data_IF_227203279810
#
_entry.id   IF_227203279810
#
_cell.length_a   1.000
_cell.length_b   1.000
_cell.length_c   1.000
_cell.angle_alpha   90.00
_cell.angle_beta   90.00
_cell.angle_gamma   90.00
#
_symmetry.space_group_name_H-M   'P 1'
#
loop_
_entity.id
_entity.type
_entity.pdbx_description
1 polymer ?
#
# COMPACT_ATOMS: atom_id res chain seq x y z
N UNK A 1 21.98 -6.88 -14.55
CA UNK A 1 22.21 -5.85 -14.01
C UNK A 1 21.70 -6.78 -12.51
N UNK A 2 22.79 -5.82 -11.30
CA UNK A 2 23.10 -6.27 -10.19
C UNK A 2 21.56 -5.46 -9.32
N UNK A 3 20.97 -6.58 -8.39
CA UNK A 3 19.30 -6.43 -7.83
C UNK A 3 19.11 -7.26 -6.97
N UNK A 4 18.29 -6.83 -5.73
CA UNK A 4 17.92 -7.62 -4.87
C UNK A 4 16.77 -8.85 -5.81
N UNK A 5 17.52 -10.31 -5.43
CA UNK A 5 16.11 -11.38 -5.75
C UNK A 5 16.08 -11.77 -4.74
N UNK A 6 14.50 -12.27 -4.73
CA UNK A 6 14.06 -12.81 -3.50
C UNK A 6 13.25 -14.27 -4.35
N UNK A 7 13.39 -15.35 -3.52
CA UNK A 7 12.81 -16.75 -3.93
C UNK A 7 12.51 -17.25 -2.94
N UNK A 8 11.10 -18.09 -3.33
CA UNK A 8 10.15 -18.71 -2.01
C UNK A 8 10.37 -20.24 -2.31
N UNK A 9 10.95 -21.04 -1.44
CA UNK A 9 10.71 -22.37 -1.12
C UNK A 9 10.21 -22.98 0.30
N UNK A 10 9.57 -24.06 0.45
CA UNK A 10 9.34 -24.90 1.61
C UNK A 10 10.52 -24.70 2.87
N UNK A 11 12.11 -25.34 2.02
CA UNK A 11 12.83 -25.30 3.16
C UNK A 11 12.91 -23.60 3.82
N UNK A 12 13.27 -22.40 2.96
CA UNK A 12 13.45 -21.40 3.29
C UNK A 12 12.08 -20.84 4.25
N UNK A 13 11.00 -20.95 3.78
CA UNK A 13 9.96 -20.66 4.44
C UNK A 13 10.01 -20.94 6.26
N UNK A 14 10.36 -22.44 5.79
CA UNK A 14 10.57 -23.09 7.81
C UNK A 14 11.71 -22.89 7.92
N UNK A 15 12.54 -22.13 7.42
CA UNK A 15 13.58 -21.53 8.30
C UNK A 15 13.43 -20.09 8.88
N UNK A 16 13.40 -19.45 7.56
CA UNK A 16 12.29 -17.86 8.38
C UNK A 16 11.56 -17.92 9.24
N UNK A 17 10.50 -19.12 9.57
CA UNK A 17 9.51 -19.43 10.56
C UNK A 17 9.97 -19.50 12.05
N UNK A 18 10.96 -20.50 11.28
CA UNK A 18 12.18 -20.89 13.12
C UNK A 18 12.75 -20.26 13.68
N UNK A 19 14.02 -19.60 12.84
CA UNK A 19 15.37 -18.87 13.09
C UNK A 19 15.01 -17.19 12.94
N UNK A 20 14.06 -16.49 12.55
CA UNK A 20 13.48 -15.43 12.01
C UNK A 20 13.42 -14.65 13.11
N UNK A 21 13.12 -15.02 14.59
CA UNK A 21 12.72 -14.34 15.69
C UNK A 21 14.23 -14.11 15.87
N UNK A 22 15.76 -14.95 15.87
CA UNK A 22 17.07 -14.71 16.48
C UNK A 22 17.52 -14.13 15.65
N UNK A 23 17.65 -14.33 13.95
CA UNK A 23 18.49 -13.68 13.35
C UNK A 23 17.05 -12.81 12.02
N UNK A 24 18.31 -12.05 11.57
CA UNK A 24 17.67 -11.12 10.44
C UNK A 24 17.95 -11.52 9.38
N UNK A 25 19.26 -12.18 9.45
CA UNK A 25 19.50 -13.09 7.94
C UNK A 25 18.39 -14.48 7.72
N UNK A 26 17.54 -14.84 8.41
CA UNK A 26 16.47 -15.37 7.71
C UNK A 26 15.55 -14.96 7.40
N UNK A 27 15.36 -13.77 7.65
CA UNK A 27 14.50 -13.01 6.89
C UNK A 27 14.76 -12.06 5.86
N UNK A 28 15.66 -10.78 6.56
CA UNK A 28 16.05 -10.11 5.37
C UNK A 28 17.47 -10.52 4.84
N UNK A 29 17.82 -11.75 4.69
CA UNK A 29 19.14 -12.09 4.14
C UNK A 29 19.13 -13.53 3.28
N UNK A 30 19.81 -14.25 2.84
CA UNK A 30 20.09 -14.81 1.75
C UNK A 30 19.52 -16.32 2.73
N UNK A 31 19.11 -16.69 3.69
CA UNK A 31 18.92 -17.85 4.62
C UNK A 31 17.37 -17.39 4.48
N UNK A 32 16.36 -16.90 4.36
CA UNK A 32 15.19 -16.29 4.15
C UNK A 32 14.97 -16.33 2.34
N UNK A 33 16.08 -16.11 1.62
CA UNK A 33 15.78 -16.13 0.51
C UNK A 33 16.44 -14.50 -0.43
N UNK A 34 16.33 -14.06 0.37
CA UNK A 34 16.47 -12.38 -0.07
C UNK A 34 18.07 -12.14 -0.48
N UNK A 35 18.36 -11.96 -1.65
CA UNK A 35 19.70 -11.35 -1.96
C UNK A 35 20.09 -10.42 -3.00
N UNK A 36 21.66 -9.77 -3.17
CA UNK A 36 21.85 -9.00 -4.12
C UNK A 36 22.49 -10.08 -4.82
N UNK A 37 22.19 -10.00 -6.24
CA UNK A 37 22.74 -10.83 -7.21
C UNK A 37 22.25 -10.00 -8.47
N UNK A 38 23.31 -10.96 -9.52
CA UNK A 38 23.22 -10.34 -11.32
C UNK A 38 21.97 -10.95 -11.43
N UNK A 39 20.52 -10.29 -12.34
CA UNK A 39 19.98 -11.17 -12.97
C UNK A 39 20.28 -9.92 -14.36
N UNK A 40 18.95 -10.60 -15.64
CA UNK A 40 18.94 -9.87 -16.87
C UNK A 40 18.45 -8.60 -17.09
N UNK A 41 19.28 -8.03 -17.69
CA UNK A 41 18.32 -6.73 -17.70
C UNK A 41 17.06 -6.87 -18.71
N UNK A 42 16.00 -6.12 -18.06
CA UNK A 42 14.85 -7.11 -18.97
C UNK A 42 15.02 -5.89 -19.94
N UNK A 43 13.99 -6.63 -21.26
CA UNK A 43 14.11 -5.90 -22.38
C UNK A 43 12.24 -5.95 -22.51
N UNK A 44 11.92 -4.69 -23.45
CA UNK A 44 10.29 -4.51 -23.48
C UNK A 44 9.91 -5.58 -24.06
N UNK A 45 8.75 -6.34 -23.53
CA UNK A 45 7.67 -7.29 -23.77
C UNK A 45 6.89 -7.05 -25.15
N UNK A 46 6.75 -5.52 -25.29
CA UNK A 46 5.84 -5.37 -26.60
C UNK A 46 6.02 -3.52 -27.02
N UNK A 47 5.35 -3.89 -28.12
CA UNK A 47 6.10 -2.06 -28.65
C UNK A 47 5.49 -0.94 -27.51
N UNK A 48 4.38 -1.18 -26.82
CA UNK A 48 3.12 -0.60 -25.68
C UNK A 48 3.91 -0.55 -24.31
N UNK A 49 5.45 -1.25 -24.48
CA UNK A 49 6.29 -1.19 -23.23
C UNK A 49 7.32 -0.05 -23.25
N UNK A 50 7.61 0.22 -21.71
CA UNK A 50 8.23 1.65 -21.75
C UNK A 50 9.83 0.72 -20.72
N UNK A 51 10.79 0.83 -21.00
CA UNK A 51 12.09 0.56 -20.28
C UNK A 51 12.50 1.65 -18.99
N UNK A 52 13.10 1.79 -18.06
CA UNK A 52 12.48 2.56 -17.07
C UNK A 52 14.15 2.29 -16.70
N UNK A 53 14.60 3.71 -15.40
CA UNK A 53 15.85 3.55 -14.83
C UNK A 53 15.27 3.86 -13.52
N UNK A 54 15.58 3.11 -12.54
CA UNK A 54 14.65 3.21 -11.24
C UNK A 54 15.47 4.51 -10.76
N UNK A 55 14.64 5.23 -10.08
CA UNK A 55 15.46 6.79 -9.01
C UNK A 55 15.22 6.17 -7.66
N UNK A 56 14.26 6.19 -7.15
CA UNK A 56 14.26 5.16 -5.89
C UNK A 56 12.75 4.35 -5.42
N UNK A 57 12.65 3.57 -4.54
CA UNK A 57 11.79 2.84 -4.77
C UNK A 57 11.54 2.72 -2.92
N UNK A 58 10.22 2.57 -2.75
CA UNK A 58 10.09 2.11 -1.11
C UNK A 58 9.79 0.90 -0.30
N UNK A 59 9.83 0.81 0.68
CA UNK A 59 9.68 -0.27 1.01
C UNK A 59 8.27 -0.36 2.08
N UNK A 60 7.73 -1.03 1.67
CA UNK A 60 6.19 -1.54 2.00
C UNK A 60 6.21 -2.50 3.24
N UNK A 61 5.21 -2.20 4.31
CA UNK A 61 4.70 -3.48 4.91
C UNK A 61 4.68 -5.14 4.33
N UNK A 62 3.70 -4.70 2.99
CA UNK A 62 3.97 -5.87 2.55
C UNK A 62 4.96 -6.56 2.36
N UNK A 63 5.79 -6.16 1.96
CA UNK A 63 7.38 -6.47 1.37
C UNK A 63 8.24 -6.95 2.60
N UNK A 64 8.03 -6.76 3.75
CA UNK A 64 8.76 -6.82 5.18
C UNK A 64 7.30 -8.04 5.75
N UNK A 65 6.38 -8.52 5.04
CA UNK A 65 5.82 -9.49 5.41
C UNK A 65 5.88 -10.95 4.68
N UNK A 66 6.27 -10.12 3.39
CA UNK A 66 6.50 -11.54 2.75
C UNK A 66 7.76 -11.95 2.60
N UNK A 67 8.98 -10.88 2.71
CA UNK A 67 9.81 -11.47 3.59
C UNK A 67 10.60 -12.19 4.21
N UNK A 68 9.42 -11.92 5.10
CA UNK A 68 9.63 -12.54 6.97
C UNK A 68 8.52 -13.70 7.07
N UNK A 69 8.35 -14.24 5.71
CA UNK A 69 6.97 -15.55 5.43
C UNK A 69 5.36 -15.18 6.33
N UNK A 70 5.21 -14.06 6.72
CA UNK A 70 4.19 -13.60 7.84
C UNK A 70 2.30 -12.95 6.57
N UNK A 71 2.87 -12.97 5.40
CA UNK A 71 1.79 -12.43 5.00
C UNK A 71 0.82 -13.44 4.71
N UNK A 72 -0.40 -13.47 4.05
CA UNK A 72 -1.15 -14.50 3.96
C UNK A 72 -1.12 -15.20 2.87
N UNK A 73 -0.78 -16.72 3.31
CA UNK A 73 -0.55 -17.82 2.45
C UNK A 73 -1.41 -17.98 1.37
N UNK A 74 -2.87 -17.41 1.49
CA UNK A 74 -3.96 -17.68 0.47
C UNK A 74 -3.36 -16.32 -1.10
N UNK A 75 -2.26 -15.45 -0.69
CA UNK A 75 -2.30 -14.30 -1.84
C UNK A 75 -1.01 -15.55 -2.81
N UNK A 76 -0.27 -16.25 -2.24
CA UNK A 76 0.76 -17.24 -2.80
C UNK A 76 0.35 -17.03 -4.82
N UNK A 77 -0.65 -17.63 -4.93
CA UNK A 77 -0.94 -18.23 -6.01
C UNK A 77 -0.88 -16.90 -7.13
N UNK A 78 -1.04 -15.82 -6.56
CA UNK A 78 -1.27 -14.46 -7.08
C UNK A 78 0.15 -13.59 -7.26
N UNK A 79 1.33 -14.62 -6.99
CA UNK A 79 2.54 -13.98 -7.37
C UNK A 79 3.59 -15.54 -8.34
N UNK A 80 4.70 -14.81 -8.90
CA UNK A 80 5.53 -15.80 -9.13
C UNK A 80 6.88 -15.04 -8.78
N UNK A 81 7.84 -16.18 -8.29
CA UNK A 81 9.07 -16.17 -8.07
C UNK A 81 10.89 -17.11 -8.34
N UNK A 82 11.52 -16.55 -8.61
CA UNK A 82 12.34 -15.82 -7.80
C UNK A 82 11.92 -14.48 -8.23
N UNK A 83 11.56 -12.95 -7.97
CA UNK A 83 11.39 -11.82 -8.07
C UNK A 83 11.88 -10.85 -7.36
N UNK A 84 12.25 -9.89 -8.23
CA UNK A 84 13.43 -8.50 -7.81
C UNK A 84 11.93 -7.71 -7.13
N UNK A 85 12.11 -7.57 -5.94
CA UNK A 85 10.84 -7.17 -4.76
C UNK A 85 10.82 -5.01 -5.04
N UNK A 86 9.87 -5.00 -4.41
CA UNK A 86 9.52 -3.29 -4.32
C UNK A 86 8.64 -2.67 -5.17
N UNK A 87 7.62 -2.03 -5.00
CA UNK A 87 6.27 -1.89 -5.93
C UNK A 87 5.94 -0.70 -5.94
N UNK A 88 6.47 0.44 -5.06
CA UNK A 88 6.47 1.71 -4.81
C UNK A 88 7.54 2.25 -5.47
N UNK A 89 7.04 2.79 -6.56
CA UNK A 89 8.66 3.56 -7.66
C UNK A 89 8.45 4.57 -8.16
N UNK A 90 9.63 5.33 -8.09
CA UNK A 90 10.07 6.72 -9.17
C UNK A 90 11.15 6.02 -9.85
N UNK A 91 10.58 6.59 -10.85
CA UNK A 91 11.90 6.40 -12.11
C UNK A 91 12.24 7.16 -13.29
N UNK A 92 13.13 7.24 -14.37
CA UNK A 92 13.24 7.53 -15.21
C UNK A 92 13.00 6.63 -16.94
N UNK A 93 12.44 7.52 -17.52
CA UNK A 93 12.28 6.68 -18.73
C UNK A 93 13.86 6.62 -19.40
N UNK A 94 13.94 5.42 -20.06
CA UNK A 94 15.33 5.46 -20.61
C UNK A 94 14.69 5.16 -22.18
N UNK A 95 13.87 4.22 -22.28
CA UNK A 95 13.30 3.84 -23.80
C UNK A 95 11.82 3.39 -23.62
N UNK A 96 11.45 4.05 -24.66
CA UNK A 96 10.22 4.22 -25.01
C UNK A 96 9.70 3.17 -26.57
N UNK A 97 8.93 2.16 -26.16
CA UNK A 97 8.40 1.44 -27.06
C UNK A 97 7.16 1.98 -28.08
N UNK A 98 8.05 1.56 -30.19
CA UNK A 98 7.35 2.12 -30.92
C UNK A 98 5.86 2.70 -31.13
N UNK A 99 5.11 1.82 -30.59
CA UNK A 99 3.58 2.35 -29.95
C UNK A 99 2.87 3.32 -28.54
N UNK A 100 4.38 3.74 -28.29
CA UNK A 100 3.89 4.88 -26.90
C UNK A 100 4.09 6.21 -28.04
N UNK A 101 3.12 6.94 -27.79
CA UNK A 101 3.15 7.82 -28.48
C UNK A 101 3.42 9.55 -27.33
N UNK A 102 2.91 9.37 -26.36
CA UNK A 102 3.03 10.25 -24.90
C UNK A 102 3.66 10.72 -24.04
N UNK A 103 5.03 9.70 -24.41
CA UNK A 103 6.06 9.86 -23.29
C UNK A 103 7.27 9.57 -23.71
N UNK A 104 7.97 10.41 -23.48
CA UNK A 104 9.41 10.90 -23.98
C UNK A 104 10.43 10.37 -23.18
N UNK A 105 11.69 10.02 -23.22
CA UNK A 105 13.07 9.39 -23.07
C UNK A 105 13.61 10.96 -22.05
N UNK A 106 13.95 10.62 -20.90
CA UNK A 106 13.91 11.41 -19.72
C UNK A 106 12.68 12.08 -19.13
N UNK A 107 11.85 11.79 -18.82
CA UNK A 107 10.88 12.29 -17.80
C UNK A 107 10.53 10.83 -16.78
N UNK A 108 10.40 12.18 -15.61
CA UNK A 108 10.26 10.97 -14.53
C UNK A 108 8.63 10.93 -14.73
N UNK A 109 8.59 9.94 -13.69
CA UNK A 109 7.20 9.14 -13.74
C UNK A 109 7.47 8.17 -12.16
N UNK A 110 6.05 7.81 -12.02
CA UNK A 110 5.98 6.93 -11.28
C UNK A 110 5.08 6.11 -11.20
N UNK A 111 4.52 4.69 -11.05
CA UNK A 111 4.65 3.47 -11.62
C UNK A 111 3.38 2.71 -10.96
N UNK A 112 2.61 2.56 -11.29
CA UNK A 112 1.08 1.85 -11.56
C UNK A 112 2.11 0.12 -11.30
N UNK A 113 1.86 -0.61 -10.28
CA UNK A 113 2.52 -1.81 -10.13
C UNK A 113 1.71 -2.67 -10.29
N UNK A 114 0.49 -2.59 -10.77
CA UNK A 114 -0.77 -3.59 -10.53
C UNK A 114 -1.32 -4.42 -12.35
N UNK A 115 -1.32 -5.75 -11.87
CA UNK A 115 -1.37 -6.23 -13.41
C UNK A 115 -2.57 -6.00 -14.24
N UNK A 116 -3.22 -5.31 -14.53
CA UNK A 116 -4.11 -5.57 -15.01
C UNK A 116 -4.31 -6.60 -16.14
N UNK A 117 -5.97 -6.79 -17.10
CA UNK A 117 -5.93 -7.47 -17.88
C UNK A 117 -4.59 -7.09 -19.39
N UNK A 118 -5.14 -6.04 -19.78
CA UNK A 118 -4.64 -4.85 -20.36
C UNK A 118 -2.85 -5.09 -20.20
N UNK A 119 -1.95 -5.25 -19.13
CA UNK A 119 -0.75 -5.48 -19.18
C UNK A 119 -0.33 -6.91 -19.36
N UNK A 120 -1.43 -7.68 -19.16
CA UNK A 120 -1.38 -9.04 -19.15
C UNK A 120 -1.74 -9.58 -21.25
N UNK A 121 -1.49 -8.06 -21.60
CA UNK A 121 -1.68 -8.59 -23.57
C UNK A 121 -3.33 -9.02 -23.39
N UNK A 122 -4.34 -9.25 -22.81
CA UNK A 122 -5.69 -9.59 -22.91
C UNK A 122 -6.31 -8.10 -23.91
N UNK A 123 -7.38 -8.67 -24.59
CA UNK A 123 -8.19 -7.45 -25.48
C UNK A 123 -9.13 -6.75 -24.91
N UNK A 124 -9.51 -5.43 -24.95
CA UNK A 124 -10.28 -5.02 -24.14
C UNK A 124 -11.79 -5.76 -24.02
N UNK A 125 -12.33 -6.53 -25.12
CA UNK A 125 -13.21 -7.49 -24.83
C UNK A 125 -13.07 -8.67 -24.51
N UNK A 126 -11.91 -9.20 -23.84
CA UNK A 126 -11.52 -9.45 -22.63
C UNK A 126 -11.47 -9.47 -21.52
N UNK A 127 -11.33 -8.31 -21.13
CA UNK A 127 -11.29 -8.04 -19.83
C UNK A 127 -11.86 -8.01 -18.75
N UNK A 128 -11.64 -8.58 -17.81
CA UNK A 128 -12.82 -9.20 -16.66
C UNK A 128 -13.58 -7.91 -16.44
N UNK A 129 -14.54 -8.37 -15.35
CA UNK A 129 -15.30 -7.03 -14.83
C UNK A 129 -14.91 -5.94 -14.14
N UNK A 130 -13.60 -6.58 -13.03
CA UNK A 130 -13.25 -5.48 -12.03
C UNK A 130 -11.82 -4.80 -13.29
N UNK A 131 -11.25 -5.35 -14.29
CA UNK A 131 -10.39 -4.69 -15.31
C UNK A 131 -11.51 -3.47 -15.67
N UNK A 132 -12.78 -3.90 -16.61
CA UNK A 132 -13.52 -3.08 -16.91
C UNK A 132 -14.06 -1.65 -16.39
N UNK A 133 -14.29 -2.25 -15.27
CA UNK A 133 -14.66 -0.86 -14.03
C UNK A 133 -13.20 -0.11 -13.79
N UNK A 134 -12.42 -0.32 -14.37
CA UNK A 134 -11.14 0.52 -14.19
C UNK A 134 -10.57 -0.45 -12.28
N UNK A 135 -10.73 -1.34 -11.97
CA UNK A 135 -10.68 -2.03 -11.14
C UNK A 135 -9.32 -2.87 -10.78
N UNK A 136 -8.42 -2.38 -11.16
CA UNK A 136 -7.09 -3.56 -11.52
C UNK A 136 -6.43 -4.43 -10.49
N UNK A 137 -6.54 -3.67 -9.25
CA UNK A 137 -6.45 -4.31 -7.63
C UNK A 137 -7.11 -5.60 -7.47
N UNK A 138 -8.38 -5.89 -8.32
CA UNK A 138 -9.15 -7.10 -8.23
C UNK A 138 -9.38 -7.91 -9.36
N UNK A 139 -8.57 -7.78 -10.29
CA UNK A 139 -8.12 -8.46 -11.31
C UNK A 139 -8.17 -10.16 -11.21
N UNK A 140 -9.65 -10.38 -11.88
CA UNK A 140 -10.02 -11.98 -11.85
C UNK A 140 -8.86 -13.01 -12.82
N UNK A 141 -7.83 -12.21 -13.29
CA UNK A 141 -6.90 -12.98 -14.03
C UNK A 141 -6.01 -13.02 -13.34
N UNK A 142 -5.76 -12.64 -12.26
CA UNK A 142 -4.33 -12.32 -11.58
C UNK A 142 -3.76 -13.85 -11.45
N UNK A 143 -4.51 -14.91 -11.47
CA UNK A 143 -3.94 -16.28 -11.30
C UNK A 143 -3.64 -16.83 -12.37
N UNK A 144 -4.05 -16.67 -13.42
CA UNK A 144 -3.66 -17.13 -15.18
C UNK A 144 -2.53 -16.07 -15.53
N UNK A 145 -1.92 -17.13 -16.29
CA UNK A 145 -0.29 -16.61 -17.11
C UNK A 145 -1.36 -15.61 -18.30
N UNK A 146 -0.33 -14.14 -18.58
CA UNK A 146 -1.00 -13.22 -19.49
C UNK A 146 -0.80 -14.07 -21.32
N UNK A 147 -1.01 -13.10 -22.23
CA UNK A 147 -0.81 -13.27 -23.38
C UNK A 147 0.17 -12.38 -23.74
N UNK A 148 0.66 -11.39 -23.02
CA UNK A 148 1.60 -10.72 -23.37
C UNK A 148 3.15 -11.37 -23.37
N UNK A 149 4.40 -11.54 -23.98
CA UNK A 149 5.08 -12.08 -24.18
C UNK A 149 6.65 -11.56 -23.29
N UNK A 150 7.20 -12.72 -22.78
CA UNK A 150 8.26 -12.24 -22.22
C UNK A 150 9.54 -12.62 -23.02
N UNK A 151 9.95 -13.26 -23.85
CA UNK A 151 11.15 -13.32 -24.91
C UNK A 151 10.11 -14.50 -25.15
N UNK A 152 10.08 -16.15 -25.45
CA UNK A 152 10.24 -17.26 -25.68
C UNK A 152 8.70 -17.53 -24.85
N UNK A 153 8.21 -16.79 -24.03
CA UNK A 153 7.04 -17.16 -22.71
C UNK A 153 6.09 -16.68 -22.38
N UNK A 154 4.94 -16.63 -22.53
CA UNK A 154 3.81 -15.91 -21.51
C UNK A 154 4.06 -15.43 -20.40
N UNK A 155 3.83 -13.65 -20.41
CA UNK A 155 4.55 -13.50 -19.15
C UNK A 155 3.35 -14.00 -17.29
N UNK A 156 3.83 -14.68 -16.90
CA UNK A 156 4.07 -15.23 -15.83
C UNK A 156 2.42 -14.66 -15.02
N UNK A 157 1.48 -15.48 -14.23
CA UNK A 157 1.04 -15.25 -13.09
C UNK A 157 1.13 -14.05 -12.06
N UNK A 158 0.69 -13.60 -11.59
CA UNK A 158 1.02 -12.21 -10.29
C UNK A 158 -0.03 -10.97 -10.30
N UNK A 159 -0.26 -10.62 -8.95
CA UNK A 159 -1.34 -9.57 -9.22
C UNK A 159 -0.41 -8.41 -9.47
N UNK A 160 1.00 -7.72 -9.06
CA UNK A 160 1.71 -6.67 -8.93
C UNK A 160 3.27 -6.52 -9.44
N UNK A 161 3.57 -6.50 -9.81
CA UNK A 161 5.25 -5.87 -10.10
C UNK A 161 5.85 -5.71 -8.88
N UNK A 162 6.73 -6.42 -8.57
CA UNK A 162 7.68 -6.94 -7.32
C UNK A 162 7.56 -7.92 -6.40
N UNK A 163 6.15 -8.77 -6.95
CA UNK A 163 5.64 -10.12 -6.85
C UNK A 163 5.60 -10.81 -8.13
N UNK A 164 6.54 -10.63 -8.91
CA UNK A 164 6.69 -11.16 -10.09
C UNK A 164 7.77 -11.56 -10.93
N UNK A 165 7.96 -12.59 -11.41
CA UNK A 165 9.22 -13.26 -12.33
C UNK A 165 9.77 -12.62 -13.24
N UNK A 166 8.97 -12.45 -13.85
CA UNK A 166 9.05 -11.80 -15.45
C UNK A 166 9.20 -10.15 -15.23
N UNK A 167 9.04 -9.43 -14.36
CA UNK A 167 8.82 -8.21 -13.87
C UNK A 167 10.06 -7.89 -13.19
N UNK A 168 10.83 -6.93 -12.84
CA UNK A 168 11.39 -6.68 -11.83
C UNK A 168 10.61 -5.29 -11.08
N UNK A 169 10.81 -5.40 -9.84
CA UNK A 169 10.38 -4.22 -9.12
C UNK A 169 11.47 -2.95 -8.94
N UNK A 170 11.42 -2.24 -7.95
CA UNK A 170 12.15 -1.18 -7.96
C UNK A 170 13.33 -1.41 -7.02
N UNK A 171 14.01 -3.02 -6.37
CA UNK A 171 14.87 -2.97 -6.16
C UNK A 171 16.39 -3.20 -7.14
N UNK A 172 16.49 -3.00 -7.99
CA UNK A 172 17.24 -3.24 -8.84
C UNK A 172 17.29 -1.53 -9.75
N UNK A 173 18.33 -1.38 -10.52
CA UNK A 173 18.18 -0.11 -11.71
C UNK A 173 17.70 0.14 -12.95
N UNK A 174 16.84 -1.13 -13.33
CA UNK A 174 16.20 -1.42 -14.49
C UNK A 174 15.17 -2.24 -14.28
N UNK A 175 14.12 -1.83 -14.81
CA UNK A 175 12.88 -2.14 -14.78
C UNK A 175 11.58 -1.49 -16.22
N UNK A 176 10.90 -2.53 -16.11
CA UNK A 176 9.99 -2.36 -17.51
C UNK A 176 8.36 -2.08 -17.05
N UNK A 177 7.67 -1.33 -17.26
CA UNK A 177 5.91 -1.91 -17.29
C UNK A 177 5.45 -1.20 -18.87
N UNK A 178 4.36 -1.75 -18.89
CA UNK A 178 3.35 -1.28 -19.82
C UNK A 178 2.65 0.54 -19.62
N UNK A 179 2.47 0.83 -21.06
CA UNK A 179 2.67 2.33 -21.23
C UNK A 179 1.27 2.76 -20.29
N UNK A 180 0.31 1.51 -19.78
CA UNK A 180 -1.29 2.19 -19.15
C UNK A 180 -0.78 2.43 -17.57
N UNK A 181 0.69 1.44 -17.10
CA UNK A 181 0.97 1.73 -15.35
C UNK A 181 1.67 3.16 -15.21
N UNK A 182 2.27 4.25 -16.37
CA UNK A 182 3.06 5.04 -16.48
C UNK A 182 2.14 6.65 -16.25
N UNK A 183 2.73 7.17 -15.20
CA UNK A 183 2.05 8.62 -14.95
C UNK A 183 3.02 9.58 -14.63
N UNK A 184 3.50 10.19 -15.77
CA UNK A 184 4.31 11.51 -15.31
C UNK A 184 4.16 12.18 -14.30
N UNK A 185 5.53 12.59 -13.61
CA UNK A 185 5.70 13.35 -12.45
C UNK A 185 5.67 14.95 -12.72
N UNK A 186 4.78 15.69 -12.30
CA UNK A 186 4.76 17.08 -12.31
C UNK A 186 6.10 17.71 -11.56
N UNK A 187 6.71 18.84 -12.18
CA UNK A 187 8.04 19.16 -11.83
C UNK A 187 7.98 19.93 -10.61
N UNK A 188 6.83 20.15 -9.82
CA UNK A 188 6.59 21.15 -8.76
C UNK A 188 7.04 19.88 -8.13
N UNK A 189 6.64 18.50 -7.98
CA UNK A 189 6.38 17.56 -7.04
C UNK A 189 8.56 17.27 -7.28
N UNK A 190 8.91 17.07 -5.16
CA UNK A 190 10.27 16.57 -5.45
C UNK A 190 10.03 15.03 -5.58
N UNK A 191 11.57 14.26 -5.78
CA UNK A 191 11.10 13.15 -5.46
C UNK A 191 10.81 12.01 -4.35
N UNK A 192 10.91 12.77 -3.62
CA UNK A 192 10.53 12.13 -1.77
C UNK A 192 9.17 12.16 -1.93
N UNK A 193 8.41 13.22 -2.47
CA UNK A 193 6.98 13.35 -2.81
C UNK A 193 6.85 12.74 -3.82
N UNK A 194 7.22 12.43 -5.16
CA UNK A 194 6.64 11.17 -6.09
C UNK A 194 6.80 10.26 -6.08
N UNK A 195 7.93 9.45 -4.56
CA UNK A 195 7.89 8.16 -4.18
C UNK A 195 7.14 7.78 -3.76
N UNK A 196 6.05 8.84 -2.83
CA UNK A 196 4.96 8.12 -1.97
C UNK A 196 3.84 8.38 -2.92
N UNK A 197 3.61 8.42 -4.07
CA UNK A 197 2.15 8.64 -5.09
C UNK A 197 1.55 7.56 -4.95
N UNK A 198 2.04 5.74 -5.37
CA UNK A 198 1.63 4.89 -4.64
C UNK A 198 1.08 4.41 -3.52
N UNK A 199 1.79 4.96 -2.15
CA UNK A 199 2.00 4.28 -0.92
C UNK A 199 0.11 5.25 -0.49
N UNK A 200 0.08 6.51 -1.24
CA UNK A 200 -0.76 7.46 -1.18
C UNK A 200 -2.09 7.80 -1.45
N UNK A 201 -1.80 7.18 -2.80
CA UNK A 201 -3.15 6.61 -3.81
C UNK A 201 -3.83 5.39 -3.23
N UNK A 202 -3.81 4.44 -2.06
CA UNK A 202 -4.21 3.74 -1.20
C UNK A 202 -5.14 4.43 -0.66
N UNK A 203 -4.56 5.59 -0.17
CA UNK A 203 -5.84 6.43 1.03
C UNK A 203 -6.17 7.66 0.47
N UNK A 204 -5.93 7.40 -0.69
CA UNK A 204 -7.09 8.50 -2.02
C UNK A 204 -8.02 7.57 -2.21
N UNK A 205 -7.46 6.64 -3.15
CA UNK A 205 -8.75 5.60 -3.51
C UNK A 205 -10.06 5.64 -2.40
N UNK A 206 -9.50 5.17 -0.80
CA UNK A 206 -10.30 4.62 0.40
C UNK A 206 -10.97 6.19 0.17
N UNK A 207 -10.50 7.12 0.79
CA UNK A 207 -10.93 8.63 0.71
C UNK A 207 -12.06 8.55 -0.46
N UNK A 208 -12.38 8.10 -1.82
CA UNK A 208 -12.97 8.78 -2.68
C UNK A 208 -14.12 7.95 -2.68
N UNK A 209 -13.76 6.03 -2.38
CA UNK A 209 -14.95 5.37 -2.36
C UNK A 209 -15.73 5.03 -1.32
N UNK A 210 -15.05 5.85 -0.09
CA UNK A 210 -16.17 5.58 1.19
C UNK A 210 -15.88 6.71 1.90
N UNK A 211 -16.19 8.13 1.65
CA UNK A 211 -15.91 9.15 1.76
C UNK A 211 -17.21 9.31 2.99
N UNK A 212 -16.24 9.96 4.20
CA UNK A 212 -17.53 10.36 5.65
C UNK A 212 -18.49 11.45 4.85
N UNK A 213 -19.61 11.50 5.48
CA UNK A 213 -20.79 12.46 5.74
C UNK A 213 -20.42 13.18 5.94
N UNK A 214 -21.04 14.50 5.69
CA UNK A 214 -20.96 15.91 5.63
C UNK A 214 -21.18 15.95 7.35
N UNK A 215 -20.11 16.60 8.64
CA UNK A 215 -20.66 16.32 9.90
C UNK A 215 -20.08 14.95 10.86
N UNK A 216 -19.87 14.20 9.93
CA UNK A 216 -19.32 12.89 10.55
C UNK A 216 -17.98 12.85 11.30
N UNK A 217 -17.97 12.17 12.10
CA UNK A 217 -16.62 11.96 13.51
C UNK A 217 -15.88 10.88 12.30
N UNK A 218 -14.96 10.87 11.80
CA UNK A 218 -14.18 9.91 11.38
C UNK A 218 -12.68 9.38 12.78
N UNK A 219 -12.37 8.03 12.32
CA UNK A 219 -11.74 7.55 13.42
C UNK A 219 -10.65 7.09 11.98
N UNK A 220 -9.39 7.44 12.19
CA UNK A 220 -8.14 6.88 11.39
C UNK A 220 -7.31 5.85 12.80
N UNK A 221 -7.42 5.00 12.78
CA UNK A 221 -6.15 3.37 13.17
C UNK A 221 -4.98 3.54 12.47
N UNK A 222 -3.87 3.72 13.46
CA UNK A 222 -2.94 3.67 12.46
C UNK A 222 -2.40 4.97 12.38
N UNK A 223 -0.78 5.03 12.35
CA UNK A 223 0.37 5.76 12.43
C UNK A 223 1.60 5.75 11.22
N UNK A 224 1.28 4.45 10.14
CA UNK A 224 2.13 4.52 9.14
C UNK A 224 1.73 5.45 7.92
N UNK A 225 2.66 5.05 6.96
CA UNK A 225 2.44 5.74 5.55
C UNK A 225 1.07 5.60 4.98
N UNK A 226 0.07 4.50 5.03
CA UNK A 226 -1.14 4.41 5.04
C UNK A 226 -2.38 5.03 5.78
N UNK A 227 -2.00 5.59 6.80
CA UNK A 227 -2.99 6.10 8.17
C UNK A 227 -2.27 7.51 7.65
N UNK A 228 -1.61 7.59 7.44
CA UNK A 228 -0.79 9.72 7.09
C UNK A 228 -1.64 9.73 5.71
N UNK A 229 -1.69 8.84 4.92
CA UNK A 229 -2.11 9.35 3.08
C UNK A 229 -3.62 9.16 3.67
N UNK A 230 -4.19 8.88 4.31
CA UNK A 230 -6.01 8.53 4.49
C UNK A 230 -6.15 9.68 4.90
N UNK A 231 -5.17 10.15 6.15
CA UNK A 231 -5.94 11.72 6.95
C UNK A 231 -5.44 12.53 5.81
N UNK A 232 -4.10 12.31 4.71
CA UNK A 232 -4.29 14.03 3.98
C UNK A 232 -5.15 13.47 3.38
N UNK A 233 -5.39 12.15 2.28
CA UNK A 233 -6.58 12.09 1.28
C UNK A 233 -7.62 12.39 1.54
N UNK A 234 -8.56 12.30 2.59
CA UNK A 234 -9.66 12.95 3.18
C UNK A 234 -10.11 14.41 3.19
N UNK A 235 -8.53 15.32 4.02
CA UNK A 235 -8.57 16.47 4.08
C UNK A 235 -8.44 16.99 2.56
N UNK A 236 -7.18 16.71 1.68
CA UNK A 236 -7.06 17.43 0.16
C UNK A 236 -8.62 16.96 -0.95
N UNK A 237 -9.31 15.84 -0.73
CA UNK A 237 -10.54 15.76 -1.15
C UNK A 237 -11.77 16.41 -0.61
N UNK A 238 -11.43 17.46 0.36
CA UNK A 238 -12.88 18.17 1.11
C UNK A 238 -13.09 17.88 1.94
N UNK A 239 -13.09 16.82 3.20
CA UNK A 239 -13.28 16.72 4.37
C UNK A 239 -13.05 18.02 5.19
N UNK A 240 -14.10 18.31 5.72
CA UNK A 240 -14.30 19.18 6.94
C UNK A 240 -14.14 19.09 8.37
N UNK A 241 -14.67 17.85 8.68
CA UNK A 241 -15.59 17.43 9.84
C UNK A 241 -14.33 17.03 11.00
N UNK A 242 -14.66 16.62 12.00
CA UNK A 242 -13.89 15.88 13.18
C UNK A 242 -13.03 14.29 12.52
N UNK A 243 -11.31 14.77 12.42
CA UNK A 243 -10.54 13.63 12.03
C UNK A 243 -9.72 13.57 13.31
N UNK A 244 -9.85 12.31 13.84
CA UNK A 244 -9.62 11.84 14.71
C UNK A 244 -8.30 10.56 14.11
N UNK A 245 -6.77 10.65 14.80
CA UNK A 245 -5.60 10.14 14.63
C UNK A 245 -5.13 9.25 15.68
N UNK A 246 -5.41 7.87 15.66
CA UNK A 246 -4.69 7.11 16.39
C UNK A 246 -3.06 6.90 16.33
N UNK A 247 -2.11 7.76 17.29
CA UNK A 247 -0.67 7.69 16.84
C UNK A 247 0.17 6.65 18.35
N UNK A 248 1.10 6.14 17.60
CA UNK A 248 2.14 5.38 19.06
C UNK A 248 3.00 6.37 19.53
N UNK A 249 3.30 7.21 18.87
CA UNK A 249 4.60 8.25 19.34
C UNK A 249 4.50 9.55 18.53
N UNK A 250 5.29 10.02 19.33
CA UNK A 250 5.16 11.63 19.05
C UNK A 250 5.50 11.86 17.72
N UNK A 251 6.71 11.60 17.20
CA UNK A 251 6.92 12.25 15.21
C UNK A 251 5.91 11.55 14.53
N UNK A 252 5.51 10.63 14.87
CA UNK A 252 4.03 9.92 13.96
C UNK A 252 2.75 10.65 14.43
N UNK A 253 2.68 11.42 15.37
CA UNK A 253 1.17 12.62 15.92
C UNK A 253 1.46 13.79 15.10
N UNK A 254 2.99 14.45 15.07
CA UNK A 254 3.30 15.37 14.44
C UNK A 254 3.09 15.42 13.16
N UNK A 255 3.00 14.25 12.49
CA UNK A 255 2.88 13.83 10.67
C UNK A 255 1.42 14.33 10.86
N UNK A 256 0.71 13.25 11.42
CA UNK A 256 -0.78 13.48 11.29
C UNK A 256 -1.26 14.38 11.82
N UNK A 257 -1.10 15.50 12.24
CA UNK A 257 -0.98 16.76 12.32
C UNK A 257 -1.15 17.42 11.38
N UNK A 258 0.02 17.44 10.71
CA UNK A 258 0.82 18.50 9.89
C UNK A 258 0.30 18.03 8.89
N UNK A 259 -0.20 16.92 8.12
CA UNK A 259 -2.05 16.31 7.17
C UNK A 259 -2.56 16.50 7.34
N UNK A 260 -3.67 17.27 8.70
CA UNK A 260 -4.90 17.74 8.85
C UNK A 260 -5.83 16.86 9.92
N UNK A 261 -5.20 15.67 10.60
CA UNK A 261 -5.62 15.40 11.59
C UNK A 261 -6.04 16.62 12.63
N UNK A 262 -7.10 16.78 13.04
CA UNK A 262 -8.21 17.63 14.30
C UNK A 262 -7.23 17.12 15.63
N UNK A 263 -7.55 15.78 15.91
CA UNK A 263 -7.16 15.55 17.54
C UNK A 263 -6.13 14.25 17.07
N UNK A 264 -5.10 13.90 17.77
CA UNK A 264 -4.33 13.09 17.60
C UNK A 264 -4.48 12.19 19.43
N UNK A 265 -5.11 10.61 19.47
CA UNK A 265 -4.83 9.92 20.89
C UNK A 265 -3.80 8.76 20.71
N UNK A 266 -3.46 8.59 21.93
CA UNK A 266 -2.62 6.99 22.21
C UNK A 266 -3.34 6.35 21.90
N UNK A 267 -2.90 4.78 21.36
CA UNK A 267 -3.91 3.84 22.02
C UNK A 267 -4.07 3.54 23.40
N UNK A 268 -5.43 3.00 23.60
CA UNK A 268 -5.79 2.57 25.40
C UNK A 268 -6.84 3.99 26.03
N UNK A 269 -6.24 4.49 26.83
CA UNK A 269 -7.15 5.42 27.83
C UNK A 269 -7.83 6.64 26.91
N UNK A 270 -6.47 7.45 26.56
CA UNK A 270 -6.94 8.38 25.16
C UNK A 270 -7.89 8.25 23.83
N UNK A 271 -7.37 7.00 23.18
CA UNK A 271 -8.33 6.56 22.16
C UNK A 271 -9.92 6.12 22.86
N UNK A 272 -10.07 5.59 24.28
CA UNK A 272 -11.00 5.18 24.52
C UNK A 272 -11.77 6.62 24.94
N UNK A 273 -11.24 7.89 25.71
CA UNK A 273 -11.68 8.77 26.16
C UNK A 273 -12.56 9.57 24.71
N UNK A 274 -11.55 9.60 24.11
CA UNK A 274 -12.07 10.51 22.31
C UNK A 274 -12.98 9.27 22.00
N UNK A 275 -13.73 8.03 22.30
CA UNK A 275 -14.91 7.33 22.53
C UNK A 275 -15.89 7.63 22.92
N UNK A 276 -15.88 7.98 24.17
CA UNK A 276 -16.79 8.25 25.43
C UNK A 276 -17.17 9.95 24.78
N UNK A 277 -16.59 11.03 24.32
CA UNK A 277 -16.94 11.95 24.12
C UNK A 277 -17.59 11.99 22.93
N UNK A 278 -17.77 11.00 21.65
CA UNK A 278 -18.78 10.74 21.11
C UNK A 278 -20.11 10.20 21.60
N UNK A 279 -20.50 9.91 22.77
CA UNK A 279 -21.69 10.13 23.95
C UNK A 279 -21.43 8.64 23.80
N UNK A 280 -20.57 7.87 23.98
CA UNK A 280 -20.38 6.04 24.28
C UNK A 280 -20.28 5.94 25.54
N UNK A 281 -21.51 5.42 25.99
CA UNK A 281 -21.09 4.52 27.52
C UNK A 281 -20.59 3.42 27.45
N UNK A 282 -19.96 3.19 28.57
CA UNK A 282 -18.66 1.79 28.99
C UNK A 282 -19.40 0.95 29.73
N UNK A 283 -19.89 -0.47 29.37
CA UNK A 283 -20.02 -1.83 29.98
C UNK A 283 -18.99 -2.66 30.11
N UNK A 284 -19.53 -3.18 31.28
CA UNK A 284 -18.01 -4.31 31.85
C UNK A 284 -18.82 -5.91 31.85
N UNK A 285 -19.05 -6.27 31.05
CA UNK A 285 -19.44 -7.90 30.54
C UNK A 285 -18.51 -8.35 32.02
N UNK A 286 -19.47 -9.52 32.31
CA UNK A 286 -19.37 -10.34 33.45
C UNK A 286 -17.80 -11.05 33.14
N UNK A 287 -17.66 -11.49 31.87
CA UNK A 287 -16.40 -12.08 31.11
C UNK A 287 -15.86 -11.33 29.81
N UNK A 288 -15.00 -10.64 29.50
CA UNK A 288 -14.37 -9.90 28.27
C UNK A 288 -14.22 -8.54 28.61
N UNK A 289 -13.54 -8.58 27.25
CA UNK A 289 -13.62 -6.88 27.94
C UNK A 289 -14.68 -5.92 27.33
N UNK A 290 -14.28 -4.91 27.85
CA UNK A 290 -15.09 -3.77 27.55
C UNK A 290 -15.90 -3.57 26.61
N UNK A 291 -17.28 -3.05 26.95
CA UNK A 291 -18.07 -3.20 25.17
C UNK A 291 -18.82 -1.75 25.47
N UNK A 292 -19.31 -0.98 24.30
CA UNK A 292 -19.71 0.44 24.54
C UNK A 292 -21.29 0.70 23.77
N UNK A 293 -22.14 1.04 24.48
CA UNK A 293 -23.48 1.60 23.96
C UNK A 293 -23.32 3.31 23.41
N UNK A 294 -24.22 3.67 22.53
CA UNK A 294 -24.41 4.61 22.43
C UNK A 294 -23.58 5.20 21.84
N UNK A 295 -23.35 6.74 20.55
CA UNK A 295 -21.89 7.11 20.65
C UNK A 295 -21.29 6.16 19.54
N UNK A 296 -20.03 6.16 19.42
CA UNK A 296 -19.31 5.44 18.80
C UNK A 296 -18.78 6.12 16.99
N UNK A 297 -17.62 6.10 16.37
CA UNK A 297 -17.30 6.14 15.39
C UNK A 297 -18.39 5.72 14.13
N UNK A 298 -18.75 7.00 13.54
CA UNK A 298 -19.80 6.40 12.15
C UNK A 298 -19.11 6.52 10.89
N UNK A 299 -17.70 6.33 10.94
CA UNK A 299 -16.36 5.75 10.01
C UNK A 299 -15.35 5.30 10.67
N UNK A 300 -14.46 4.75 10.38
CA UNK A 300 -13.41 4.01 11.17
C UNK A 300 -12.36 4.03 9.59
N UNK A 301 -11.20 4.07 9.53
CA UNK A 301 -10.33 3.69 8.61
C UNK A 301 -9.41 2.84 9.57
N UNK A 302 -9.30 1.04 9.68
CA UNK A 302 -8.39 0.97 10.01
C UNK A 302 -7.43 0.26 9.02
N UNK A 303 -6.34 1.01 9.56
CA UNK A 303 -4.96 1.10 8.41
C UNK A 303 -3.88 0.38 8.81
N UNK A 304 -4.26 -0.52 9.94
CA UNK A 304 -3.17 -1.03 10.55
C UNK A 304 -3.65 -2.86 10.27
N UNK A 305 -4.82 -3.63 10.37
CA UNK A 305 -5.29 -4.75 9.71
C UNK A 305 -4.48 -5.89 10.72
N UNK A 306 -4.04 -5.18 12.34
CA UNK A 306 -4.01 -6.10 12.88
C UNK A 306 -5.23 -6.90 14.28
N UNK A 307 -5.21 -8.37 14.81
CA UNK A 307 -6.25 -8.41 15.55
C UNK A 307 -6.74 -7.39 16.41
N UNK A 308 -5.82 -6.65 16.94
CA UNK A 308 -5.80 -6.05 18.09
C UNK A 308 -6.87 -4.49 17.77
N UNK A 309 -6.55 -4.07 16.07
CA UNK A 309 -7.04 -2.85 15.60
C UNK A 309 -8.48 -2.98 15.11
N UNK A 310 -9.01 -4.33 14.69
CA UNK A 310 -9.82 -4.58 13.79
C UNK A 310 -10.67 -4.81 15.23
N UNK A 311 -10.46 -5.56 16.56
CA UNK A 311 -11.00 -6.00 17.25
C UNK A 311 -11.50 -4.20 18.04
N UNK A 312 -11.11 -3.30 18.34
CA UNK A 312 -11.15 -2.04 18.54
C UNK A 312 -12.14 -1.02 17.63
N UNK A 313 -11.71 -1.57 16.44
CA UNK A 313 -12.42 -1.03 15.08
C UNK A 313 -14.15 -1.29 15.32
N UNK A 314 -14.38 -2.45 15.35
CA UNK A 314 -15.49 -3.17 15.68
C UNK A 314 -16.23 -2.96 16.82
N UNK A 315 -15.57 -2.10 18.11
CA UNK A 315 -16.12 -1.75 19.60
C UNK A 315 -16.29 -0.12 19.62
N UNK A 316 -15.81 0.25 18.78
CA UNK A 316 -15.77 1.90 18.58
C UNK A 316 -16.57 2.17 17.25
N UNK A 317 -17.20 1.70 16.87
CA UNK A 317 -17.89 2.10 15.75
C UNK A 317 -19.01 2.32 15.93
N UNK A 318 -19.51 3.10 15.73
CA UNK A 318 -21.56 3.60 15.88
C UNK A 318 -22.32 2.78 15.35
N UNK A 319 -23.66 2.63 15.48
CA UNK A 319 -24.45 1.15 14.99
C UNK A 319 -24.69 1.78 13.97
N UNK A 320 -24.41 0.92 12.71
CA UNK A 320 -24.44 0.78 11.39
C UNK A 320 -23.21 1.53 11.18
N UNK A 321 -22.52 2.04 11.37
CA UNK A 321 -21.05 1.83 11.38
C UNK A 321 -20.20 2.09 9.89
N UNK A 322 -19.38 1.87 9.34
CA UNK A 322 -18.79 1.67 8.27
C UNK A 322 -17.26 1.45 8.90
N UNK A 323 -16.98 0.11 8.68
CA UNK A 323 -14.91 0.20 8.91
C UNK A 323 -14.34 -0.42 7.14
N UNK A 324 -13.50 0.65 7.34
CA UNK A 324 -12.74 0.29 6.07
C UNK A 324 -11.33 -0.09 6.48
N UNK A 325 -11.36 -1.04 6.23
CA UNK A 325 -9.94 -2.01 6.16
C UNK A 325 -8.83 -1.29 5.15
N UNK A 326 -7.62 -0.84 5.21
CA UNK A 326 -6.70 -0.51 4.74
C UNK A 326 -5.30 -1.33 5.02
N UNK A 327 -5.36 -1.71 6.31
CA UNK A 327 -4.05 -2.36 7.07
C UNK A 327 -4.32 -3.50 6.05
N UNK A 328 -3.04 -4.50 5.57
CA UNK A 328 -2.94 -5.75 5.20
C UNK A 328 -3.13 -6.93 6.22
N UNK A 329 -4.35 -7.21 6.71
CA UNK A 329 -4.49 -8.24 7.26
C UNK A 329 -4.38 -9.61 6.88
N UNK A 330 -3.68 -10.13 7.55
CA UNK A 330 -2.80 -11.59 7.07
C UNK A 330 -4.12 -12.49 8.04
N UNK A 331 -4.08 -13.70 8.07
CA UNK A 331 -4.81 -14.76 9.22
C UNK A 331 -5.40 -14.16 10.27
N UNK A 332 -6.77 -13.60 10.71
CA UNK A 332 -6.97 -13.47 12.01
C UNK A 332 -7.23 -14.56 12.79
N UNK A 333 -6.90 -15.16 13.63
CA UNK A 333 -7.61 -16.13 14.52
C UNK A 333 -8.75 -15.51 15.71
N UNK A 334 -9.53 -15.53 16.26
CA UNK A 334 -10.56 -15.71 17.13
C UNK A 334 -11.34 -14.19 17.23
N UNK A 335 -11.21 -14.07 15.86
CA UNK A 335 -12.48 -12.44 16.04
C UNK A 335 -13.49 -12.53 15.86
N UNK A 336 -13.87 -11.62 17.17
CA UNK A 336 -15.29 -11.77 17.33
C UNK A 336 -16.22 -10.58 16.49
N UNK A 337 -17.03 -11.15 16.05
CA UNK A 337 -18.32 -10.88 15.08
C UNK A 337 -19.26 -10.62 15.50
N UNK A 338 -19.69 -10.30 16.87
CA UNK A 338 -20.81 -10.46 17.31
C UNK A 338 -21.48 -8.83 17.06
N UNK A 339 -20.45 -7.99 17.21
CA UNK A 339 -21.00 -6.59 17.32
C UNK A 339 -21.02 -6.35 15.32
N UNK A 340 -20.46 -6.80 14.39
CA UNK A 340 -21.06 -6.63 13.02
C UNK A 340 -22.62 -6.86 13.16
N UNK A 341 -23.48 -8.16 13.62
CA UNK A 341 -24.25 -8.14 13.14
C UNK A 341 -25.52 -7.39 14.29
N UNK A 342 -24.85 -7.33 15.53
CA UNK A 342 -25.22 -6.54 16.74
C UNK A 342 -25.36 -5.02 16.74
N UNK A 343 -24.60 -4.56 15.55
CA UNK A 343 -24.93 -3.02 15.27
C UNK A 343 -24.91 -2.91 13.73
N UNK A 344 -25.16 -3.78 12.83
CA UNK A 344 -25.55 -3.54 11.90
C UNK A 344 -24.42 -2.97 10.93
N UNK A 345 -22.73 -3.64 11.36
CA UNK A 345 -21.45 -2.88 10.32
C UNK A 345 -21.81 -2.97 9.24
N UNK A 346 -21.01 -2.24 8.34
CA UNK A 346 -20.14 -2.43 7.34
C UNK A 346 -18.90 -2.60 7.34
N UNK A 347 -18.18 -3.54 7.39
CA UNK A 347 -17.12 -4.08 6.79
C UNK A 347 -16.53 -4.03 5.68
N UNK A 348 -15.44 -3.15 5.00
CA UNK A 348 -15.27 -2.92 3.39
C UNK A 348 -13.48 -3.03 3.62
N UNK A 349 -13.21 -3.68 2.47
CA UNK A 349 -12.13 -4.02 2.26
C UNK A 349 -11.40 -3.08 1.25
N UNK A 350 -9.97 -2.38 1.22
CA UNK A 350 -10.08 -1.88 -0.21
C UNK A 350 -8.55 -2.12 -1.01
N UNK A 351 -8.51 -2.18 -1.84
CA UNK A 351 -6.72 -2.97 -2.56
C UNK A 351 -6.19 -1.83 -3.54
N UNK A 352 -5.40 -1.73 -3.63
CA UNK A 352 -4.42 -0.74 -4.83
C UNK A 352 -5.46 0.85 -4.97
N UNK A 353 -5.56 0.95 -6.31
CA UNK A 353 -6.33 2.01 -6.94
C UNK A 353 -6.45 1.82 -7.90
N UNK A 354 -7.59 2.62 -8.73
CA UNK A 354 -7.75 2.60 -10.15
C UNK A 354 -8.72 3.46 -10.84
N UNK A 355 -9.44 3.76 -11.67
CA UNK A 355 -10.00 4.74 -12.31
C UNK A 355 -11.77 5.06 -11.15
N UNK A 356 -11.34 6.31 -10.75
CA UNK A 356 -12.41 7.40 -9.93
C UNK A 356 -13.17 8.54 -10.80
N UNK A 357 -14.79 9.04 -10.17
CA UNK A 357 -14.95 9.79 -10.53
C UNK A 357 -14.88 10.75 -9.74
N UNK A 358 -14.00 12.07 -10.38
CA UNK A 358 -13.29 13.30 -9.82
C UNK A 358 -13.38 14.16 -10.31
N UNK A 359 -14.06 15.35 -10.00
CA UNK A 359 -14.75 16.61 -10.57
C UNK A 359 -15.23 16.72 -12.30
N UNK A 360 -16.14 15.73 -12.11
CA UNK A 360 -17.08 15.19 -13.32
C UNK A 360 -16.48 14.60 -14.19
N UNK A 361 -14.97 14.13 -14.32
CA UNK A 361 -14.17 12.84 -15.19
C UNK A 361 -13.61 12.11 -14.44
N UNK A 362 -13.45 10.83 -15.41
CA UNK A 362 -12.81 9.55 -15.01
C UNK A 362 -11.72 9.83 -14.80
N UNK A 363 -10.88 10.03 -13.83
CA UNK A 363 -9.46 10.13 -14.11
C UNK A 363 -8.35 9.15 -12.77
N UNK A 364 -7.34 8.27 -12.99
CA UNK A 364 -6.95 7.49 -12.29
C UNK A 364 -6.51 8.07 -10.85
N UNK A 365 -6.29 7.34 -10.24
CA UNK A 365 -6.46 7.66 -8.55
C UNK A 365 -5.39 8.02 -8.50
N UNK A 366 -3.56 8.08 -8.94
CA UNK A 366 -2.41 8.15 -9.09
C UNK A 366 -2.13 9.80 -9.44
N UNK A 367 -3.11 10.04 -10.65
CA UNK A 367 -3.05 11.20 -11.36
C UNK A 367 -3.80 12.49 -9.99
N UNK A 368 -4.85 12.14 -9.96
CA UNK A 368 -5.45 12.79 -8.64
C UNK A 368 -4.67 13.10 -7.77
N UNK A 369 -4.20 12.06 -7.11
CA UNK A 369 -2.85 11.59 -5.56
C UNK A 369 -2.19 13.48 -6.14
N UNK A 370 -1.39 13.02 -7.47
CA UNK A 370 -0.39 14.76 -7.51
C UNK A 370 -0.95 15.51 -8.48
N UNK A 371 -2.15 15.80 -9.01
CA UNK A 371 -3.28 16.93 -8.95
C UNK A 371 -3.03 17.72 -7.39
N UNK A 372 -3.42 16.74 -6.32
CA UNK A 372 -3.85 17.09 -4.98
C UNK A 372 -2.12 17.57 -3.98
N UNK A 373 -1.76 17.09 -4.57
CA UNK A 373 -0.37 17.20 -3.99
C UNK A 373 0.55 18.53 -4.31
N UNK A 374 0.28 19.05 -5.65
CA UNK A 374 0.45 20.48 -6.22
C UNK A 374 -0.58 21.47 -5.75
N UNK A 375 -1.61 20.87 -5.84
CA UNK A 375 -2.64 21.91 -5.18
C UNK A 375 -2.76 22.35 -3.36
N UNK A 376 -2.42 21.15 -2.83
CA UNK A 376 -2.36 21.42 -1.35
C UNK A 376 -0.88 21.64 -1.11
N UNK A 377 0.05 21.62 -1.40
CA UNK A 377 1.70 21.46 -0.74
C UNK A 377 1.68 20.93 0.24
N UNK A 378 1.32 19.87 0.80
CA UNK A 378 1.08 18.98 1.70
C UNK A 378 2.73 18.57 1.92
N UNK A 379 3.14 18.58 3.12
CA UNK A 379 4.07 18.19 3.53
C UNK A 379 4.82 16.83 3.51
N UNK A 380 4.18 16.01 2.65
CA UNK A 380 4.16 14.75 2.65
C UNK A 380 5.36 14.00 2.22
N UNK A 381 6.39 14.68 1.67
CA UNK A 381 7.98 14.75 1.70
C UNK A 381 8.75 14.29 3.15
N UNK A 382 7.96 14.78 4.12
CA UNK A 382 8.51 14.56 5.26
C UNK A 382 7.98 13.08 6.20
N UNK A 383 7.33 12.16 5.54
CA UNK A 383 7.02 11.05 5.56
C UNK A 383 8.70 9.82 5.06
N UNK A 384 9.43 10.44 3.76
CA UNK A 384 10.00 10.11 4.36
C UNK A 384 11.63 9.94 4.80
N UNK A 385 11.50 9.23 6.04
CA UNK A 385 12.41 9.50 7.06
C UNK A 385 13.94 9.05 6.81
N UNK A 386 13.68 7.93 5.98
CA UNK A 386 15.20 6.95 5.71
C UNK A 386 15.13 6.91 4.30
N UNK A 387 16.25 7.48 3.41
CA UNK A 387 16.98 6.53 2.06
C UNK A 387 18.17 5.97 2.40
N UNK A 388 18.37 4.65 1.97
CA UNK A 388 19.32 4.09 1.83
C UNK A 388 19.74 3.93 0.06
N UNK A 389 20.90 3.73 -0.04
CA UNK A 389 21.78 3.17 -1.17
C UNK A 389 21.17 1.40 -1.07
N UNK A 390 20.92 0.78 -2.29
CA UNK A 390 20.56 -0.32 -2.75
C UNK A 390 21.16 -0.86 -1.90
N UNK A 391 22.82 -0.98 -2.01
CA UNK A 391 23.65 -1.93 -1.61
C UNK A 391 23.25 -2.36 0.44
N UNK A 392 23.00 -1.31 0.92
CA UNK A 392 22.24 -0.90 2.54
C UNK A 392 21.32 -1.68 2.56
N UNK A 393 20.32 -2.39 1.81
CA UNK A 393 19.06 -3.10 2.20
C UNK A 393 19.02 -3.36 3.49
N UNK A 394 20.11 -4.51 3.96
CA UNK A 394 19.83 -4.98 5.29
C UNK A 394 19.46 -3.84 6.19
N UNK A 395 20.08 -2.35 6.26
CA UNK A 395 19.88 -1.73 7.53
C UNK A 395 18.69 -0.94 6.78
N UNK A 396 18.19 -0.75 5.63
CA UNK A 396 17.25 -0.28 5.59
C UNK A 396 15.75 -1.10 5.81
N UNK A 397 15.88 -2.71 5.22
CA UNK A 397 14.97 -3.27 6.00
C UNK A 397 14.65 -3.32 7.67
N UNK A 398 15.80 -3.63 7.58
CA UNK A 398 16.11 -3.73 9.68
C UNK A 398 15.25 -2.12 9.78
N UNK A 399 15.60 -0.77 9.83
CA UNK A 399 14.92 0.35 9.69
C UNK A 399 13.16 -0.09 9.86
N UNK A 400 13.23 -0.23 8.45
CA UNK A 400 11.92 -0.66 8.35
C UNK A 400 10.98 -1.09 8.60
N UNK A 401 11.78 -2.33 9.32
CA UNK A 401 10.87 -3.22 10.15
C UNK A 401 10.90 -2.97 11.74
N UNK A 402 12.08 -1.90 12.07
CA UNK A 402 12.61 -1.57 13.85
C UNK A 402 11.72 -0.20 13.50
N UNK A 403 10.68 0.57 13.77
CA UNK A 403 10.35 1.38 13.69
C UNK A 403 9.91 2.35 15.42
N UNK A 404 10.11 1.36 16.07
CA UNK A 404 10.45 1.83 17.59
C UNK A 404 11.47 2.17 17.85
N UNK A 405 12.90 1.83 16.93
CA UNK A 405 14.09 2.16 17.41
C UNK A 405 14.70 3.24 16.20
N UNK A 406 14.25 3.04 15.01
CA UNK A 406 14.46 3.98 13.87
C UNK A 406 13.55 5.13 13.54
N UNK A 407 12.65 5.33 14.11
CA UNK A 407 11.77 6.10 13.78
C UNK A 407 11.54 6.45 12.69
N UNK A 408 11.46 5.02 11.95
CA UNK A 408 11.13 4.88 10.50
C UNK A 408 9.45 5.23 10.29
N UNK A 409 9.39 6.26 8.98
CA UNK A 409 8.00 6.30 8.77
C UNK A 409 7.58 5.77 7.11
N UNK A 410 8.68 6.17 6.48
CA UNK A 410 8.74 5.41 5.13
C UNK A 410 10.11 5.49 4.95
N UNK A 411 10.64 4.22 4.43
CA UNK A 411 11.99 3.94 3.87
C UNK A 411 12.36 4.04 2.60
N UNK A 412 13.24 4.26 2.04
CA UNK A 412 13.20 4.28 0.34
C UNK A 412 14.71 3.50 0.17
N UNK A 413 15.04 3.09 -1.02
CA UNK A 413 16.32 2.40 -1.86
C UNK A 413 16.41 3.03 -2.86
N UNK A 414 17.81 3.32 -2.92
CA UNK A 414 18.03 3.96 -4.12
C UNK A 414 18.81 3.02 -4.53
N UNK A 415 19.07 2.61 -6.11
CA UNK A 415 19.69 1.39 -6.58
C UNK A 415 20.43 1.87 -7.36
#
# INVERSE_FOLDING_TARGET
MRALSFDVTIPRYLLARSLGRFTELATFGPLGGLRMTEVPEPALPAEDWVGLRVISAGICGTDLATLSFTAATSLEPFGSFPAVPGHEILARIEEVGPAVRDLEVGMRVVVDPLLSCRVRGHPDEEHCPSCRTGRPGTCEMAGEDGTTRVGARPLSRGLTIGYHADLPGGWGPFMVAHRSQIFPVPDELDDRSAVLVEPLSIGMHAALNAPPEPGQDVLVIGSGPIALGTIWALRASGFQGTLISQAKRDHEARLARALGAGEVVAPGDEARQALVDTGAQAYQPIVGEEVYAGGGFPLIYDCVGSPSSLSQSLRFAAPRGRIVMLGCAAMIPKLDLTFVWARELELRGFVGYGLERWRGREEHTFQITQELLVETRAPVRDLVTHVFPLDQFRTALSAAANHRRSEAVKVVLEP
#
